data_IF_250776933153
#
_entry.id   IF_250776933153
#
_cell.length_a   1.000
_cell.length_b   1.000
_cell.length_c   1.000
_cell.angle_alpha   90.00
_cell.angle_beta   90.00
_cell.angle_gamma   90.00
#
_symmetry.space_group_name_H-M   'P 1'
#
loop_
_entity.id
_entity.type
_entity.pdbx_description
1 polymer ?
#
# COMPACT_ATOMS: atom_id res chain seq x y z
N UNK A 1 -26.60 22.35 -3.11
CA UNK A 1 -26.76 22.99 -2.93
C UNK A 1 -26.80 24.22 -4.34
N UNK A 2 -25.66 24.41 -5.05
CA UNK A 2 -25.33 25.07 -5.98
C UNK A 2 -25.35 24.28 -7.34
N UNK A 3 -25.44 22.93 -7.23
CA UNK A 3 -25.85 21.84 -8.52
C UNK A 3 -27.23 22.53 -8.44
N UNK A 4 -28.47 22.33 -7.77
CA UNK A 4 -29.66 22.45 -7.72
C UNK A 4 -29.81 23.72 -8.30
N UNK A 5 -29.35 24.76 -7.61
CA UNK A 5 -29.54 26.22 -8.66
C UNK A 5 -29.56 26.11 -9.82
N UNK A 6 -28.19 25.68 -10.77
CA UNK A 6 -27.81 26.00 -11.94
C UNK A 6 -29.02 25.22 -12.50
N UNK A 7 -29.14 24.25 -12.14
CA UNK A 7 -30.70 23.03 -12.79
C UNK A 7 -31.70 23.67 -13.00
N UNK A 8 -31.38 24.57 -11.83
CA UNK A 8 -33.41 25.57 -12.05
C UNK A 8 -33.18 26.79 -12.51
N UNK A 9 -32.30 27.30 -13.13
CA UNK A 9 -31.59 28.77 -13.11
C UNK A 9 -32.67 28.98 -14.41
N UNK A 10 -32.45 28.45 -15.49
CA UNK A 10 -33.62 28.96 -16.55
C UNK A 10 -35.31 28.61 -16.47
N UNK A 11 -35.24 28.12 -15.23
CA UNK A 11 -37.14 27.57 -14.78
C UNK A 11 -37.36 28.94 -13.99
N UNK A 12 -36.63 29.43 -13.24
CA UNK A 12 -36.76 30.60 -12.36
C UNK A 12 -36.53 32.48 -13.17
N UNK A 13 -36.25 31.99 -14.51
CA UNK A 13 -35.48 32.99 -15.28
C UNK A 13 -37.07 33.26 -16.09
N UNK A 14 -38.14 32.51 -16.39
CA UNK A 14 -38.88 32.75 -17.03
C UNK A 14 -40.36 33.03 -15.91
N UNK A 15 -40.06 33.29 -14.85
CA UNK A 15 -40.61 33.71 -13.84
C UNK A 15 -40.71 35.47 -13.38
N UNK A 16 -41.49 36.09 -13.67
CA UNK A 16 -41.15 37.56 -13.74
C UNK A 16 -41.01 38.01 -12.10
N UNK A 17 -41.78 37.26 -11.49
CA UNK A 17 -41.99 37.84 -9.64
C UNK A 17 -40.25 37.23 -9.19
N UNK A 18 -39.54 36.48 -9.96
CA UNK A 18 -38.30 36.23 -9.15
C UNK A 18 -37.46 36.58 -10.31
N UNK A 19 -37.75 36.79 -10.87
CA UNK A 19 -36.29 36.41 -12.50
C UNK A 19 -35.07 37.91 -11.90
N UNK A 20 -35.79 38.78 -11.22
CA UNK A 20 -34.57 40.03 -10.56
C UNK A 20 -33.47 39.49 -9.02
N UNK A 21 -33.98 38.39 -8.65
CA UNK A 21 -33.50 37.79 -7.66
C UNK A 21 -32.16 36.58 -8.59
N UNK A 22 -32.15 36.66 -9.92
CA UNK A 22 -31.06 36.09 -10.36
C UNK A 22 -29.44 36.61 -10.31
N UNK A 23 -28.62 35.87 -9.84
CA UNK A 23 -27.10 36.60 -10.15
C UNK A 23 -26.99 37.26 -11.72
N UNK A 24 -26.45 38.34 -11.81
CA UNK A 24 -25.49 38.84 -12.89
C UNK A 24 -25.00 37.28 -13.82
N UNK A 25 -25.23 37.35 -15.13
CA UNK A 25 -24.60 36.42 -16.76
C UNK A 25 -22.95 36.24 -15.76
N UNK A 26 -22.38 37.38 -15.39
CA UNK A 26 -20.93 36.90 -15.06
C UNK A 26 -20.73 36.13 -14.04
N UNK A 27 -21.66 36.67 -12.96
CA UNK A 27 -21.64 35.70 -11.61
C UNK A 27 -22.27 33.87 -12.12
N UNK A 28 -23.18 33.81 -12.70
CA UNK A 28 -23.32 32.50 -12.43
C UNK A 28 -22.67 31.68 -13.76
N UNK A 29 -21.95 32.81 -14.29
CA UNK A 29 -20.21 31.84 -15.24
C UNK A 29 -19.63 31.15 -14.08
N UNK A 30 -19.21 32.39 -12.85
CA UNK A 30 -18.37 32.00 -11.97
C UNK A 30 -18.99 30.48 -11.02
N UNK A 31 -20.04 30.50 -10.59
CA UNK A 31 -20.87 29.76 -10.04
C UNK A 31 -20.76 28.17 -11.11
N UNK A 32 -20.77 28.38 -12.25
CA UNK A 32 -21.18 26.81 -13.10
C UNK A 32 -19.13 26.15 -12.99
N UNK A 33 -18.82 27.07 -13.20
CA UNK A 33 -17.05 26.98 -13.02
C UNK A 33 -17.02 26.27 -11.38
N UNK A 34 -17.40 26.92 -10.80
CA UNK A 34 -17.37 26.41 -9.41
C UNK A 34 -17.88 24.73 -9.09
N UNK A 35 -19.01 24.72 -9.34
CA UNK A 35 -19.79 23.87 -9.43
C UNK A 35 -18.60 22.58 -10.48
N UNK A 36 -18.39 22.84 -11.24
CA UNK A 36 -17.42 21.84 -12.46
C UNK A 36 -15.97 21.28 -11.15
N UNK A 37 -15.39 22.25 -11.03
CA UNK A 37 -14.56 22.14 -10.09
C UNK A 37 -14.78 21.46 -8.62
N UNK A 38 -16.08 21.44 -7.77
CA UNK A 38 -16.56 20.86 -7.08
C UNK A 38 -16.98 19.65 -7.32
N UNK A 39 -17.41 19.45 -8.47
CA UNK A 39 -17.89 17.39 -9.25
C UNK A 39 -16.33 17.07 -9.34
N UNK A 40 -15.57 17.37 -9.87
CA UNK A 40 -13.95 17.17 -9.84
C UNK A 40 -13.51 16.70 -8.57
N UNK A 41 -13.68 17.58 -7.73
CA UNK A 41 -12.59 17.31 -6.16
C UNK A 41 -13.50 15.93 -5.19
N UNK A 42 -15.45 15.77 -5.41
CA UNK A 42 -16.27 14.96 -4.95
C UNK A 42 -15.71 13.99 -5.19
N UNK A 43 -15.47 13.83 -6.20
CA UNK A 43 -14.91 11.99 -6.84
C UNK A 43 -14.03 12.02 -6.50
N UNK A 44 -12.61 12.69 -5.66
CA UNK A 44 -11.65 12.24 -5.39
C UNK A 44 -12.24 12.26 -3.46
N UNK A 45 -12.80 12.95 -3.11
CA UNK A 45 -13.22 12.62 -1.89
C UNK A 45 -14.13 11.44 -1.00
N UNK A 46 -14.58 10.67 -2.26
CA UNK A 46 -15.36 9.56 -2.36
C UNK A 46 -14.48 8.49 -2.69
N UNK A 47 -13.65 8.37 -3.75
CA UNK A 47 -12.03 7.76 -3.62
C UNK A 47 -11.62 7.54 -2.21
N UNK A 48 -11.01 8.61 -1.67
CA UNK A 48 -10.29 8.98 -0.27
C UNK A 48 -11.16 8.06 1.19
N UNK A 49 -12.72 8.07 0.82
CA UNK A 49 -13.54 7.47 1.85
C UNK A 49 -13.56 5.88 1.78
N UNK A 50 -12.91 5.11 0.80
CA UNK A 50 -13.00 4.13 0.26
C UNK A 50 -12.01 3.47 1.60
N UNK A 51 -12.72 2.24 2.33
CA UNK A 51 -12.00 1.47 2.93
C UNK A 51 -10.69 0.54 2.90
N UNK A 52 -10.43 0.29 1.56
CA UNK A 52 -9.28 -0.15 1.36
C UNK A 52 -8.48 0.98 0.22
N UNK A 53 -8.47 2.70 0.57
CA UNK A 53 -7.43 3.11 0.23
C UNK A 53 -6.02 3.48 0.91
N UNK A 54 -5.26 2.81 0.19
CA UNK A 54 -3.79 3.41 0.85
C UNK A 54 -3.25 4.56 0.96
N UNK A 55 -2.11 4.47 2.07
CA UNK A 55 -1.40 6.25 1.97
C UNK A 55 -0.65 6.33 0.53
N UNK A 56 -0.35 5.67 -0.17
CA UNK A 56 0.12 5.71 -1.45
C UNK A 56 -0.72 5.91 -2.42
N UNK A 57 -2.24 5.55 -2.34
CA UNK A 57 -2.86 6.53 -3.56
C UNK A 57 -3.78 7.63 -3.00
N UNK A 58 -3.95 7.60 -1.59
CA UNK A 58 -3.98 9.15 -1.32
C UNK A 58 -3.22 9.99 -1.21
N UNK A 59 -1.86 9.91 -1.92
CA UNK A 59 -0.77 10.47 -2.03
C UNK A 59 -0.55 11.23 -3.29
N UNK A 60 -1.15 9.87 -4.21
CA UNK A 60 -1.28 10.20 -5.73
C UNK A 60 -2.35 11.25 -6.31
N UNK A 61 -3.41 11.24 -5.29
CA UNK A 61 -4.87 11.66 -5.63
C UNK A 61 -4.29 13.20 -5.23
N UNK A 62 -4.04 13.44 -4.04
CA UNK A 62 -3.74 14.89 -3.37
C UNK A 62 -2.41 15.36 -4.74
N UNK A 63 -1.53 14.79 -4.92
CA UNK A 63 -0.64 15.17 -6.05
C UNK A 63 -1.38 15.69 -7.48
N UNK A 64 -2.38 14.90 -7.78
CA UNK A 64 -3.39 14.97 -9.27
C UNK A 64 -3.95 16.27 -8.66
N UNK A 65 -4.55 16.41 -7.56
CA UNK A 65 -5.22 17.79 -6.78
C UNK A 65 -4.54 19.30 -7.05
N UNK A 66 -2.81 18.53 -6.54
CA UNK A 66 -2.15 20.09 -6.70
C UNK A 66 -1.54 20.26 -7.81
N UNK A 67 -1.61 19.46 -8.75
CA UNK A 67 -1.57 19.86 -10.45
C UNK A 67 -2.46 20.50 -10.77
N UNK A 68 -3.72 20.25 -10.70
CA UNK A 68 -5.32 20.70 -11.08
C UNK A 68 -4.82 22.27 -10.40
N UNK A 69 -4.97 22.13 -8.91
CA UNK A 69 -5.00 23.51 -8.18
C UNK A 69 -3.62 23.65 -7.15
N UNK A 70 -3.20 24.57 -7.82
CA UNK A 70 -1.98 24.76 -7.18
C UNK A 70 -1.93 25.80 -5.85
N UNK A 71 -3.09 26.33 -5.85
CA UNK A 71 -3.66 26.90 -4.44
C UNK A 71 -3.82 25.84 -3.12
N UNK A 72 -3.62 24.77 -3.56
CA UNK A 72 -3.87 23.13 -2.15
C UNK A 72 -2.86 23.00 -1.99
N UNK A 73 -1.34 23.55 -2.54
CA UNK A 73 -0.32 22.81 -2.35
C UNK A 73 0.42 23.07 -0.76
N UNK A 74 -0.39 24.28 -0.10
CA UNK A 74 0.24 24.32 1.06
C UNK A 74 -0.47 23.83 2.07
N UNK A 75 -1.30 22.72 1.34
CA UNK A 75 -2.45 21.64 2.64
C UNK A 75 -2.55 20.56 2.63
N UNK A 76 -1.56 20.17 1.28
CA UNK A 76 -1.70 19.27 0.31
C UNK A 76 -0.60 18.54 0.14
N UNK A 77 0.32 19.12 0.30
CA UNK A 77 1.83 18.81 0.16
C UNK A 77 2.45 18.03 1.17
N UNK A 78 3.85 17.32 0.98
CA UNK A 78 4.47 15.74 1.21
C UNK A 78 5.15 17.41 2.72
N UNK A 79 5.73 18.40 2.58
CA UNK A 79 5.37 19.81 3.46
C UNK A 79 4.42 20.78 3.90
N UNK A 80 3.54 20.21 3.88
CA UNK A 80 2.25 20.55 4.26
C UNK A 80 2.36 20.61 5.94
N UNK A 81 2.09 21.69 6.42
CA UNK A 81 1.95 22.07 8.30
C UNK A 81 1.56 20.38 9.14
N UNK A 82 0.72 19.48 7.79
CA UNK A 82 -0.21 18.48 8.99
C UNK A 82 0.61 17.58 8.41
N UNK A 83 1.69 17.23 8.27
CA UNK A 83 2.60 16.39 8.14
C UNK A 83 3.56 16.72 9.10
N UNK A 84 3.68 16.04 10.23
CA UNK A 84 4.11 15.58 11.25
C UNK A 84 6.17 14.95 11.63
N UNK A 85 5.61 14.08 10.33
CA UNK A 85 6.83 13.47 10.38
C UNK A 85 7.44 12.61 8.90
N UNK A 86 7.85 14.18 7.86
CA UNK A 86 7.88 13.86 6.78
C UNK A 86 8.43 12.94 5.87
N UNK A 87 10.06 11.92 7.02
CA UNK A 87 10.25 11.23 6.34
C UNK A 87 9.93 9.86 6.50
N UNK A 88 9.31 9.61 7.91
CA UNK A 88 8.57 8.37 8.11
C UNK A 88 7.14 8.49 7.18
N UNK A 89 6.35 9.30 6.72
CA UNK A 89 5.27 9.45 5.75
C UNK A 89 5.48 8.99 4.12
N UNK A 90 6.79 10.27 3.78
CA UNK A 90 7.09 9.60 2.50
C UNK A 90 7.99 8.04 2.18
N UNK A 91 8.29 7.52 3.28
CA UNK A 91 8.80 6.38 3.71
C UNK A 91 7.48 4.86 3.34
N UNK A 92 6.71 5.44 3.86
CA UNK A 92 5.57 4.45 4.16
C UNK A 92 4.66 5.09 2.65
N UNK A 93 4.62 5.72 1.91
CA UNK A 93 4.67 6.11 0.64
C UNK A 93 5.12 5.51 -0.41
N UNK A 94 6.18 5.65 -0.19
CA UNK A 94 7.56 4.66 -1.31
C UNK A 94 7.31 3.38 -1.00
N UNK A 95 7.11 2.59 0.29
CA UNK A 95 6.92 1.16 0.57
C UNK A 95 5.09 0.70 -0.48
N UNK A 96 4.62 1.20 -0.38
CA UNK A 96 3.12 1.07 -0.93
C UNK A 96 3.01 0.96 -2.19
N UNK A 97 4.09 2.28 -3.13
CA UNK A 97 4.60 2.05 -3.96
C UNK A 97 5.26 1.60 -5.12
N UNK A 98 6.07 0.54 -4.25
CA UNK A 98 7.07 -0.03 -4.55
C UNK A 98 8.44 0.07 -5.42
N UNK A 99 8.42 1.65 -4.26
CA UNK A 99 9.65 2.39 -4.67
C UNK A 99 10.78 2.11 -3.66
N UNK A 100 12.00 2.16 -4.31
CA UNK A 100 13.33 2.26 -3.36
C UNK A 100 13.16 3.17 -1.96
N UNK A 101 13.59 2.65 -1.21
CA UNK A 101 13.49 3.75 0.31
C UNK A 101 15.32 3.77 0.33
N UNK A 102 15.24 4.87 0.96
CA UNK A 102 16.89 5.24 1.33
C UNK A 102 17.09 4.37 3.08
N UNK A 103 18.00 4.65 3.39
CA UNK A 103 18.77 4.02 4.80
C UNK A 103 17.93 4.29 5.91
N UNK A 104 18.40 5.98 5.81
CA UNK A 104 16.57 7.01 6.64
C UNK A 104 15.44 6.88 6.84
N UNK A 105 14.86 6.16 5.81
CA UNK A 105 13.99 6.06 5.92
C UNK A 105 13.52 4.80 6.67
N UNK A 106 14.47 3.53 5.25
CA UNK A 106 14.11 2.32 6.61
C UNK A 106 14.59 2.63 8.02
N UNK A 107 14.96 3.18 8.62
CA UNK A 107 15.38 3.43 9.81
C UNK A 107 13.99 4.14 11.12
N UNK A 108 13.57 4.81 10.14
CA UNK A 108 12.33 5.37 10.64
C UNK A 108 11.00 4.17 10.69
N UNK A 109 11.07 3.35 9.57
CA UNK A 109 10.26 2.51 9.66
C UNK A 109 10.15 1.07 10.29
N UNK A 110 11.36 0.26 10.85
CA UNK A 110 12.13 -0.59 10.89
C UNK A 110 11.06 -0.45 12.24
N UNK A 111 10.60 0.09 13.03
CA UNK A 111 9.77 -0.21 14.48
C UNK A 111 8.74 -1.06 13.77
N UNK A 112 8.03 -0.89 13.02
CA UNK A 112 6.97 -1.27 12.77
C UNK A 112 7.15 -2.73 11.56
N UNK A 113 8.42 -3.28 11.42
CA UNK A 113 8.79 -4.46 10.54
C UNK A 113 8.47 -5.57 11.49
N UNK A 114 7.63 -6.20 10.45
CA UNK A 114 7.36 -8.11 12.09
C UNK A 114 8.43 -8.68 11.43
N UNK A 115 8.96 -9.24 12.67
CA UNK A 115 9.73 -10.17 12.93
C UNK A 115 9.87 -11.03 12.23
N UNK A 116 11.06 -10.96 11.44
CA UNK A 116 11.12 -12.09 9.83
C UNK A 116 10.23 -13.59 11.00
N UNK A 117 9.32 -14.05 9.81
CA UNK A 117 8.72 -14.92 10.31
C UNK A 117 9.91 -16.33 10.60
N UNK A 118 9.98 -17.34 11.25
CA UNK A 118 11.34 -17.58 11.32
C UNK A 118 11.60 -18.66 10.15
N UNK A 119 12.75 -17.93 9.30
CA UNK A 119 13.21 -18.45 8.47
C UNK A 119 13.22 -20.22 8.55
N UNK A 120 13.05 -21.01 8.22
CA UNK A 120 13.31 -22.78 7.78
C UNK A 120 14.72 -22.14 7.28
N UNK A 121 15.74 -21.87 7.56
CA UNK A 121 17.13 -21.55 7.38
C UNK A 121 17.31 -22.91 8.23
N UNK A 122 17.52 -23.35 6.88
CA UNK A 122 18.24 -24.60 7.08
C UNK A 122 16.90 -26.26 6.77
N UNK A 123 15.84 -26.66 6.36
CA UNK A 123 15.52 -27.42 5.85
C UNK A 123 16.38 -27.58 4.25
N UNK A 124 17.78 -27.97 4.74
CA UNK A 124 18.99 -29.03 4.11
C UNK A 124 18.26 -29.11 2.97
N UNK A 125 18.15 -29.09 1.86
CA UNK A 125 17.77 -30.37 0.80
C UNK A 125 18.56 -31.48 0.89
N UNK A 126 18.18 -32.31 1.86
CA UNK A 126 18.32 -33.71 2.21
C UNK A 126 18.31 -34.60 0.69
N UNK A 127 18.91 -34.39 -0.22
CA UNK A 127 18.34 -35.01 -1.87
C UNK A 127 18.21 -36.15 -1.22
N UNK A 128 16.80 -36.20 -1.86
CA UNK A 128 15.43 -36.79 -1.63
C UNK A 128 16.33 -38.30 -1.70
N UNK A 129 17.17 -38.59 -2.65
CA UNK A 129 17.64 -40.10 -3.18
C UNK A 129 18.81 -40.60 -2.01
N UNK A 130 19.32 -39.74 -0.99
CA UNK A 130 20.09 -39.90 -0.19
C UNK A 130 18.99 -40.34 0.70
N UNK A 131 18.11 -39.85 1.40
CA UNK A 131 17.07 -40.03 2.16
C UNK A 131 16.37 -41.68 1.81
N UNK A 132 16.07 -41.45 0.25
CA UNK A 132 15.70 -42.82 -0.18
C UNK A 132 16.85 -44.10 0.47
N UNK A 133 17.81 -43.74 0.08
CA UNK A 133 19.01 -45.13 -0.02
C UNK A 133 19.23 -45.04 1.74
N UNK A 134 18.96 -44.52 2.62
CA UNK A 134 19.16 -44.43 4.19
C UNK A 134 17.63 -45.58 4.35
N UNK A 135 16.47 -45.05 3.79
CA UNK A 135 15.36 -45.56 4.19
C UNK A 135 15.12 -47.26 3.51
N UNK A 136 15.30 -47.47 1.88
CA UNK A 136 15.31 -48.66 1.56
C UNK A 136 16.84 -49.58 2.26
N UNK A 137 17.76 -48.73 2.89
CA UNK A 137 19.30 -49.65 3.45
C UNK A 137 18.49 -49.48 5.21
N UNK A 138 17.70 -49.28 5.52
CA UNK A 138 17.10 -49.54 6.90
C UNK A 138 17.81 -50.42 7.99
N UNK A 139 17.41 -51.54 7.39
CA UNK A 139 17.58 -53.09 7.62
C UNK A 139 18.99 -53.24 8.07
N UNK A 140 19.43 -52.28 7.05
CA UNK A 140 21.42 -52.92 7.74
C UNK A 140 21.95 -52.31 8.57
N UNK A 141 21.13 -51.28 9.40
CA UNK A 141 21.80 -50.29 10.11
C UNK A 141 21.00 -50.69 11.38
N UNK A 142 20.24 -51.01 11.62
CA UNK A 142 19.45 -52.21 12.84
C UNK A 142 20.58 -52.22 13.66
N UNK A 143 20.29 -52.73 14.76
CA UNK A 143 21.37 -52.99 15.79
C UNK A 143 22.39 -54.12 15.68
N UNK A 144 21.60 -55.32 15.41
CA UNK A 144 21.79 -56.42 15.13
C UNK A 144 23.32 -56.42 13.85
N UNK A 145 22.85 -55.84 13.12
CA UNK A 145 23.57 -55.47 12.16
C UNK A 145 25.28 -54.77 12.37
N UNK A 146 25.63 -53.99 13.46
CA UNK A 146 26.33 -53.45 14.35
C UNK A 146 27.35 -54.33 14.84
N UNK A 147 26.45 -55.31 15.79
CA UNK A 147 27.40 -56.22 16.53
C UNK A 147 28.11 -57.46 15.62
N UNK A 148 27.69 -57.48 14.48
CA UNK A 148 28.56 -58.51 13.49
C UNK A 148 29.70 -57.83 13.01
N UNK A 149 29.62 -56.62 12.72
CA UNK A 149 31.37 -55.99 12.47
C UNK A 149 32.06 -56.07 13.61
N UNK A 150 31.53 -56.02 14.84
CA UNK A 150 32.53 -55.91 15.89
C UNK A 150 32.89 -57.28 16.60
N UNK A 151 32.62 -58.21 16.16
CA UNK A 151 32.86 -59.36 16.55
C UNK A 151 33.76 -60.24 15.26
N UNK A 152 34.41 -59.45 14.34
CA UNK A 152 34.65 -60.45 13.11
C UNK A 152 36.41 -59.62 13.30
N UNK A 153 36.68 -58.81 14.24
CA UNK A 153 38.25 -58.65 14.22
C UNK A 153 38.58 -58.92 15.43
N UNK A 154 38.95 -60.10 16.23
CA UNK A 154 40.08 -60.92 16.94
C UNK A 154 39.95 -62.29 17.18
N UNK A 155 40.53 -62.97 16.07
CA UNK A 155 41.33 -63.77 15.94
C UNK A 155 42.70 -63.87 15.02
N UNK A 156 43.42 -63.25 15.40
CA UNK A 156 44.88 -63.53 15.32
C UNK A 156 46.03 -65.02 16.01
N UNK A 157 46.63 -65.29 15.31
CA UNK A 157 47.63 -65.94 15.10
C UNK A 157 47.92 -67.14 16.50
N UNK A 158 48.08 -68.29 16.28
CA UNK A 158 49.27 -68.63 16.27
C UNK A 158 49.05 -70.12 15.19
#
# INVERSE_FOLDING_TARGET
MLTRYVKIRDAIKMVAAVEDLLPRPSTHRQIVQLVNKLEDLDSICVKLQLEDCTLGEVRRLFDTVMAKYPATSHHLGASARIVHLPVFEDAVVKLLSDREIIQEEEENVACFALPAPPSQRGSKKSNFEMLMFLRANRGLWDFTSLFRISNSGCQGEE
#
